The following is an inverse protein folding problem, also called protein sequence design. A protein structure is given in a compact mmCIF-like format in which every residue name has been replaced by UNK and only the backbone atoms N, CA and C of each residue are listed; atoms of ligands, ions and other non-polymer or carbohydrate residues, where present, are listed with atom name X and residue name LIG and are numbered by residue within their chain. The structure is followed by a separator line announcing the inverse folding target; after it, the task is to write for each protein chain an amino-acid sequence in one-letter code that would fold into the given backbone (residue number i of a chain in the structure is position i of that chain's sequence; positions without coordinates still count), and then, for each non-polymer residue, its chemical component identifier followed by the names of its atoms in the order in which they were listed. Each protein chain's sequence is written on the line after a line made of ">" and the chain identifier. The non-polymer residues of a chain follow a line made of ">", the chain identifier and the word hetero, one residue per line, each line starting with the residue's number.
data_IF_152707844339
#
_entry.id   IF_152707844339
#
_cell.length_a   1.000
_cell.length_b   1.000
_cell.length_c   1.000
_cell.angle_alpha   90.00
_cell.angle_beta   90.00
_cell.angle_gamma   90.00
#
_symmetry.space_group_name_H-M   'P 1'
#
loop_
_entity.id
_entity.type
_entity.pdbx_description
1 polymer ?
#
# COMPACT_ATOMS: atom_id res chain seq x y z
N UNK A 1 -13.52 8.94 10.55
CA UNK A 1 -12.46 8.56 10.74
C UNK A 1 -11.66 8.37 8.89
N UNK A 2 -12.77 8.21 8.33
CA UNK A 2 -12.27 7.75 6.50
C UNK A 2 -12.19 9.31 5.95
N UNK A 3 -12.80 9.75 6.96
CA UNK A 3 -12.59 11.72 5.93
C UNK A 3 -11.21 12.04 6.04
N UNK A 4 -10.88 11.93 7.86
CA UNK A 4 -9.15 12.23 7.83
C UNK A 4 -8.39 11.69 6.24
N UNK A 5 -8.33 9.90 6.40
CA UNK A 5 -7.54 9.44 5.61
C UNK A 5 -7.63 9.76 4.60
N UNK A 6 -8.98 10.27 3.75
CA UNK A 6 -9.28 11.27 2.51
C UNK A 6 -8.34 12.34 1.90
N UNK A 7 -8.74 13.26 3.23
CA UNK A 7 -8.03 14.59 3.35
C UNK A 7 -6.31 14.39 2.67
N UNK A 8 -5.96 12.94 3.60
CA UNK A 8 -4.25 13.05 3.68
C UNK A 8 -4.15 12.27 2.11
N UNK A 9 -4.99 11.56 1.37
CA UNK A 9 -4.52 10.84 -0.02
C UNK A 9 -4.76 12.05 -0.32
N UNK A 10 -5.33 13.12 -0.88
CA UNK A 10 -5.32 14.01 -1.53
C UNK A 10 -4.35 14.90 -1.22
N UNK A 11 -3.99 15.64 0.10
CA UNK A 11 -2.55 16.12 -0.10
C UNK A 11 -1.36 15.06 -0.59
N UNK A 12 -1.44 14.41 -0.76
CA UNK A 12 -0.08 13.15 -0.68
C UNK A 12 -0.50 13.25 -2.27
N UNK A 13 -1.48 12.97 -3.26
CA UNK A 13 -1.33 13.31 -4.65
C UNK A 13 -1.17 14.58 -5.12
N UNK A 14 -1.38 15.90 -4.39
CA UNK A 14 -0.87 16.64 -4.69
C UNK A 14 0.46 17.29 -5.14
N UNK A 15 1.40 16.66 -3.75
CA UNK A 15 2.45 17.16 -3.60
C UNK A 15 3.36 15.66 -4.76
N UNK A 16 2.51 14.53 -5.01
CA UNK A 16 2.83 13.14 -6.13
C UNK A 16 2.77 14.19 -7.74
N UNK A 17 1.75 14.78 -8.00
CA UNK A 17 1.40 15.21 -9.04
C UNK A 17 2.83 16.56 -9.25
N UNK A 18 3.12 16.96 -8.26
CA UNK A 18 4.27 17.99 -8.52
C UNK A 18 5.79 17.67 -8.57
N UNK A 19 5.87 16.69 -7.83
CA UNK A 19 6.63 15.31 -8.33
C UNK A 19 6.98 15.18 -10.06
N UNK A 20 6.08 14.58 -10.29
CA UNK A 20 5.63 13.60 -11.75
C UNK A 20 5.65 14.51 -12.97
N UNK A 21 5.23 15.77 -12.64
CA UNK A 21 5.34 17.22 -13.44
C UNK A 21 6.99 17.43 -13.79
N UNK A 22 7.34 17.22 -12.85
CA UNK A 22 9.01 17.52 -12.78
C UNK A 22 9.49 16.60 -13.55
N UNK A 23 9.23 15.28 -14.19
CA UNK A 23 9.73 14.01 -14.51
C UNK A 23 10.25 13.65 -13.35
N UNK A 24 10.17 13.70 -12.03
CA UNK A 24 10.39 12.93 -11.30
C UNK A 24 9.91 11.56 -10.60
N UNK A 25 10.50 10.45 -9.90
CA UNK A 25 9.49 9.32 -9.83
C UNK A 25 9.00 9.31 -8.18
N UNK A 26 7.77 8.86 -8.47
CA UNK A 26 6.80 9.02 -6.73
C UNK A 26 6.66 7.25 -6.46
N UNK A 27 7.04 7.20 -5.28
CA UNK A 27 6.23 5.49 -4.54
C UNK A 27 5.68 6.04 -3.77
N UNK A 28 4.26 5.78 -4.14
CA UNK A 28 3.18 5.27 -2.62
C UNK A 28 3.01 4.02 -2.30
N UNK A 29 3.51 4.23 -0.54
CA UNK A 29 3.31 3.81 0.09
C UNK A 29 1.79 3.62 1.67
N UNK A 30 1.17 3.03 0.66
CA UNK A 30 -0.78 2.98 1.06
C UNK A 30 -0.90 2.20 2.00
N UNK A 31 -2.29 2.30 2.22
CA UNK A 31 -3.33 1.43 2.56
C UNK A 31 -3.99 1.18 0.90
N UNK A 32 -3.47 0.04 0.40
CA UNK A 32 -3.72 -0.78 -1.01
C UNK A 32 -4.72 -2.04 -0.73
N UNK A 33 -5.36 -1.89 0.11
CA UNK A 33 -5.94 -3.49 0.65
C UNK A 33 -7.14 -3.89 -0.92
N UNK A 34 -7.49 -2.94 -1.28
CA UNK A 34 -8.45 -3.31 -2.02
C UNK A 34 -8.22 -2.97 -3.33
N UNK A 35 -8.83 -3.38 -4.66
CA UNK A 35 -8.88 -2.64 -6.10
C UNK A 35 -9.23 -1.36 -6.04
N UNK A 36 -10.14 -1.13 -5.94
CA UNK A 36 -10.88 0.00 -5.43
C UNK A 36 -9.97 0.94 -5.07
N UNK A 37 -8.93 0.46 -3.70
CA UNK A 37 -8.18 1.92 -3.30
C UNK A 37 -6.86 1.83 -4.72
N UNK A 38 -6.53 0.96 -5.29
CA UNK A 38 -5.60 0.59 -5.83
C UNK A 38 -5.85 1.60 -7.19
N UNK A 39 -7.00 1.75 -8.02
CA UNK A 39 -7.72 2.26 -8.68
C UNK A 39 -7.39 3.68 -8.76
N UNK A 40 -7.89 4.25 -7.63
CA UNK A 40 -7.90 5.58 -7.49
C UNK A 40 -6.78 6.23 -7.61
N UNK A 41 -5.38 5.55 -7.49
CA UNK A 41 -4.34 6.44 -7.76
C UNK A 41 -4.08 6.24 -8.94
N UNK A 42 -3.87 4.58 -9.48
CA UNK A 42 -3.61 4.38 -11.04
C UNK A 42 -4.00 5.68 -12.12
N UNK A 43 -6.24 5.23 -11.61
CA UNK A 43 -6.70 6.50 -12.54
C UNK A 43 -6.19 7.71 -12.41
N UNK A 44 -5.80 8.39 -11.44
CA UNK A 44 -5.10 9.75 -11.20
C UNK A 44 -3.87 9.38 -11.96
N UNK A 45 -2.86 8.55 -11.91
CA UNK A 45 -1.83 8.57 -12.87
C UNK A 45 -1.94 8.58 -14.41
N UNK A 46 -3.26 8.08 -14.78
CA UNK A 46 -3.77 7.70 -16.09
C UNK A 46 -3.91 8.99 -16.72
N UNK A 47 -4.33 10.06 -15.73
CA UNK A 47 -5.29 11.28 -16.08
C UNK A 47 -3.94 12.30 -16.23
N UNK A 48 -3.00 12.12 -15.96
CA UNK A 48 -1.03 12.50 -15.92
C UNK A 48 -0.77 11.99 -17.81
N UNK A 49 -1.59 10.78 -18.11
CA UNK A 49 -0.86 10.21 -19.06
C UNK A 49 0.56 9.10 -18.58
N UNK A 50 0.75 9.10 -17.13
CA UNK A 50 1.27 7.61 -17.11
C UNK A 50 0.67 6.35 -16.69
N UNK A 51 1.64 5.28 -16.97
CA UNK A 51 0.83 4.36 -16.34
C UNK A 51 1.83 3.82 -14.97
N UNK A 52 0.89 3.49 -14.09
CA UNK A 52 1.24 3.24 -12.71
C UNK A 52 1.51 1.93 -12.67
N UNK A 53 2.48 1.52 -11.44
CA UNK A 53 3.01 0.15 -11.71
C UNK A 53 2.39 -0.10 -10.33
N UNK A 54 1.99 -1.42 -10.57
CA UNK A 54 1.45 -2.35 -9.01
C UNK A 54 2.82 -2.99 -8.61
N UNK A 55 3.17 -2.82 -7.58
CA UNK A 55 3.80 -3.81 -6.70
C UNK A 55 3.61 -4.47 -5.53
N UNK A 56 3.42 -5.79 -6.05
CA UNK A 56 2.50 -6.70 -5.31
C UNK A 56 3.31 -7.61 -4.44
N UNK A 57 3.43 -6.97 -2.73
CA UNK A 57 4.39 -8.34 -1.97
C UNK A 57 3.80 -9.29 -1.52
N UNK A 58 4.09 -10.43 -2.17
CA UNK A 58 3.60 -11.64 -1.90
C UNK A 58 4.40 -12.69 -0.74
N UNK A 59 4.18 -11.93 0.19
CA UNK A 59 4.47 -12.62 1.41
C UNK A 59 3.49 -13.64 2.32
N UNK A 60 4.06 -14.72 2.39
CA UNK A 60 3.12 -15.80 2.69
C UNK A 60 2.46 -15.76 4.84
N UNK A 61 1.36 -15.81 4.49
CA UNK A 61 0.62 -14.88 5.76
C UNK A 61 1.36 -15.89 7.29
N UNK A 62 1.97 -16.55 7.28
CA UNK A 62 2.72 -17.27 8.50
C UNK A 62 4.06 -16.09 8.44
N UNK A 63 4.44 -15.79 7.38
CA UNK A 63 5.57 -14.90 7.30
C UNK A 63 4.97 -13.83 7.83
N UNK A 64 4.04 -13.03 7.63
CA UNK A 64 3.60 -11.56 8.09
C UNK A 64 3.32 -11.97 9.70
N UNK A 65 2.27 -12.68 9.79
CA UNK A 65 2.56 -13.22 11.17
C UNK A 65 3.50 -12.88 12.13
N UNK A 66 4.55 -13.56 11.65
CA UNK A 66 6.12 -13.96 12.28
C UNK A 66 6.61 -12.45 12.93
N UNK A 67 6.45 -11.80 11.22
CA UNK A 67 7.14 -10.45 11.39
C UNK A 67 6.47 -9.61 12.53
N UNK A 68 4.95 -9.69 12.26
CA UNK A 68 4.30 -9.12 13.33
C UNK A 68 4.46 -9.30 15.13
N UNK A 69 4.63 -10.70 15.48
CA UNK A 69 4.95 -11.35 16.98
C UNK A 69 6.29 -10.24 17.22
N UNK A 70 7.37 -10.84 16.12
CA UNK A 70 8.67 -10.10 16.37
C UNK A 70 8.67 -8.48 16.64
N UNK A 71 7.86 -7.69 16.06
CA UNK A 71 7.99 -6.12 16.17
C UNK A 71 7.09 -5.95 17.06
N UNK A 72 6.01 -6.75 17.86
CA UNK A 72 5.33 -6.32 19.01
C UNK A 72 6.23 -6.52 20.36
N UNK A 73 6.99 -7.95 19.93
CA UNK A 73 7.76 -8.55 20.77
C UNK A 73 8.88 -7.50 21.01
N UNK A 74 9.75 -6.93 20.27
CA UNK A 74 10.98 -6.52 20.44
C UNK A 74 10.59 -4.85 20.87
N UNK A 75 9.40 -3.89 19.96
CA UNK A 75 8.75 -2.54 19.86
C UNK A 75 10.58 -1.89 19.61
N UNK A 76 10.80 -2.07 18.91
CA UNK A 76 12.07 -0.92 18.36
C UNK A 76 11.88 0.08 17.91
N UNK A 77 11.82 1.38 18.21
CA UNK A 77 11.09 2.56 17.87
C UNK A 77 11.53 3.11 16.27
N UNK A 78 12.36 2.10 15.84
CA UNK A 78 12.39 2.87 14.02
C UNK A 78 11.01 2.47 13.52
N UNK A 79 10.66 0.42 14.16
CA UNK A 79 9.74 0.15 12.88
C UNK A 79 8.28 -0.23 13.43
N UNK A 80 8.68 0.16 15.26
CA UNK A 80 7.38 -0.58 16.05
C UNK A 80 6.53 0.95 16.11
N UNK A 81 4.94 1.04 15.78
CA UNK A 81 4.50 2.34 15.99
C UNK A 81 3.31 1.68 17.01
N UNK A 82 2.35 0.60 16.98
CA UNK A 82 1.61 0.29 18.16
C UNK A 82 1.73 -1.47 17.82
N UNK A 83 0.93 -1.73 19.02
CA UNK A 83 1.03 -3.39 18.87
C UNK A 83 -0.30 -3.86 17.93
N UNK A 84 -0.14 -4.80 16.89
CA UNK A 84 -1.27 -5.56 16.45
C UNK A 84 -1.42 -6.87 16.77
N UNK A 85 -2.55 -6.95 17.34
CA UNK A 85 -3.30 -7.88 17.87
C UNK A 85 -3.42 -9.20 17.00
N UNK A 86 -3.28 -10.47 17.14
CA UNK A 86 -3.88 -11.75 16.28
C UNK A 86 -5.42 -11.32 15.96
N UNK A 87 -6.23 -10.61 16.78
CA UNK A 87 -7.46 -10.20 15.94
C UNK A 87 -7.85 -9.08 15.15
N UNK A 88 -6.87 -8.06 15.19
CA UNK A 88 -6.32 -6.93 14.70
C UNK A 88 -6.19 -7.60 12.77
N UNK A 89 -5.04 -8.59 12.87
CA UNK A 89 -4.43 -9.02 11.70
C UNK A 89 -5.47 -10.11 11.23
N UNK A 90 -6.35 -10.73 11.93
CA UNK A 90 -7.36 -11.99 11.42
C UNK A 90 -8.18 -10.65 10.78
N UNK A 91 -8.83 -10.37 11.15
CA UNK A 91 -10.21 -9.03 10.89
C UNK A 91 -9.23 -8.69 9.17
N UNK A 92 -8.26 -7.88 9.03
CA UNK A 92 -8.10 -7.29 8.16
C UNK A 92 -7.36 -8.26 7.12
N UNK A 93 -6.75 -9.84 7.49
CA UNK A 93 -6.76 -10.91 6.01
C UNK A 93 -7.48 -11.05 5.47
N UNK A 94 -8.88 -11.30 5.72
CA UNK A 94 -9.58 -11.51 4.38
C UNK A 94 -10.52 -10.56 3.23
N UNK A 95 -9.68 -9.33 3.50
CA UNK A 95 -10.25 -8.00 3.33
C UNK A 95 -9.31 -7.90 2.31
N UNK A 96 -7.86 -8.07 2.03
CA UNK A 96 -6.75 -8.37 1.22
C UNK A 96 -7.33 -8.81 -0.10
N UNK A 97 -7.32 -7.68 -1.43
CA UNK A 97 -7.54 -8.45 -2.88
C UNK A 97 -6.11 -8.35 -3.08
N UNK A 98 -5.71 -9.49 -3.77
CA UNK A 98 -4.49 -9.75 -4.40
C UNK A 98 -4.60 -9.03 -5.74
N UNK A 99 -4.14 -8.27 -6.52
CA UNK A 99 -4.20 -8.06 -7.91
C UNK A 99 -4.24 -8.87 -8.90
N UNK A 100 -4.91 -8.48 -9.89
CA UNK A 100 -5.25 -9.22 -11.14
C UNK A 100 -3.91 -9.06 -12.22
N UNK A 101 -3.69 -10.25 -12.77
CA UNK A 101 -2.57 -9.86 -14.19
C UNK A 101 -2.97 -8.51 -14.73
N UNK A 102 -4.33 -8.52 -15.51
CA UNK A 102 -4.16 -7.09 -15.53
C UNK A 102 -4.05 -5.46 -14.50
N UNK A 103 -3.91 -5.76 -13.75
CA UNK A 103 -3.79 -4.27 -12.70
C UNK A 103 -2.02 -4.95 -12.54
N UNK A 104 -1.07 -5.98 -13.07
CA UNK A 104 0.11 -6.44 -13.01
C UNK A 104 0.75 -5.78 -14.06
N UNK A 105 -0.06 -5.88 -15.02
CA UNK A 105 0.40 -5.31 -16.50
C UNK A 105 1.61 -4.73 -16.66
N UNK A 106 1.63 -3.62 -15.89
CA UNK A 106 2.77 -2.59 -16.36
C UNK A 106 3.59 -2.58 -14.43
N UNK A 107 3.47 -3.53 -13.25
CA UNK A 107 4.01 -3.64 -12.39
C UNK A 107 5.04 -5.14 -12.40
N UNK A 108 4.69 -5.35 -10.97
CA UNK A 108 5.35 -6.60 -10.58
C UNK A 108 4.95 -7.23 -9.30
N UNK A 109 5.31 -8.84 -9.17
CA UNK A 109 4.99 -9.48 -8.02
C UNK A 109 6.34 -9.66 -7.54
N UNK A 110 7.02 -9.30 -6.04
CA UNK A 110 7.62 -9.57 -5.57
C UNK A 110 7.35 -10.80 -4.34
N UNK A 111 8.69 -11.49 -4.30
CA UNK A 111 9.02 -12.38 -3.20
C UNK A 111 9.19 -11.79 -1.88
N UNK A 112 8.43 -11.62 -0.76
CA UNK A 112 8.64 -10.85 0.27
C UNK A 112 8.77 -11.28 1.50
#
# INVERSE_FOLDING_TARGET
>A
MIERVNRCYEQIWEVSKQILVLDGNVVLDLGFTTKEQRDVFVNRAKELGINAEIHYLDAPKDIRKKRIKKRNLEKDPSVYAFEVTDMMFNFMEPKFEVPSQEELKHGCTVNA
#
